data_IF_827720458904
#
_entry.id   IF_827720458904
#
_cell.length_a   1.000
_cell.length_b   1.000
_cell.length_c   1.000
_cell.angle_alpha   90.00
_cell.angle_beta   90.00
_cell.angle_gamma   90.00
#
_symmetry.space_group_name_H-M   'P 1'
#
loop_
_entity.id
_entity.type
_entity.pdbx_description
1 polymer ?
#
# COMPACT_ATOMS: atom_id res chain seq x y z
N UNK A 1 -8.40 -6.76 -12.65
CA UNK A 1 -8.00 -5.27 -11.93
C UNK A 1 -8.14 -4.53 -13.97
N UNK A 2 -7.39 -5.86 -14.79
CA UNK A 2 -7.16 -5.49 -16.18
C UNK A 2 -8.70 -5.84 -16.84
N UNK A 3 -9.62 -6.92 -16.32
CA UNK A 3 -10.63 -6.73 -16.75
C UNK A 3 -11.57 -5.66 -16.79
N UNK A 4 -11.88 -4.71 -15.87
CA UNK A 4 -12.56 -3.99 -15.61
C UNK A 4 -12.17 -2.28 -15.99
N UNK A 5 -11.16 -2.83 -16.35
CA UNK A 5 -10.47 -1.45 -17.37
C UNK A 5 -10.70 -1.57 -19.04
N UNK A 6 -10.61 -3.11 -19.32
CA UNK A 6 -11.06 -3.23 -21.01
C UNK A 6 -12.61 -3.31 -20.48
N UNK A 7 -13.52 -3.49 -19.52
CA UNK A 7 -15.01 -2.92 -19.61
C UNK A 7 -15.39 -1.66 -20.09
N UNK A 8 -14.88 -0.91 -19.24
CA UNK A 8 -14.56 0.69 -19.40
C UNK A 8 -14.72 0.93 -20.99
N UNK A 9 -13.32 0.53 -21.26
CA UNK A 9 -12.87 0.75 -22.46
C UNK A 9 -13.68 0.38 -23.73
N UNK A 10 -14.18 -0.66 -23.30
CA UNK A 10 -15.44 -0.90 -24.61
C UNK A 10 -16.59 -1.16 -24.19
N UNK A 11 -17.14 0.01 -23.55
CA UNK A 11 -18.40 0.87 -22.99
C UNK A 11 -19.53 -0.55 -22.12
N UNK A 12 -18.66 -1.44 -21.87
CA UNK A 12 -19.50 -2.34 -20.85
C UNK A 12 -20.32 -1.91 -19.95
N UNK A 13 -19.05 -1.13 -19.17
CA UNK A 13 -19.93 -0.30 -17.79
C UNK A 13 -19.42 1.29 -18.44
N UNK A 14 -20.10 2.35 -17.51
CA UNK A 14 -19.59 3.75 -17.94
C UNK A 14 -18.60 4.22 -17.22
N UNK A 15 -18.33 3.47 -16.16
CA UNK A 15 -16.84 3.63 -15.17
C UNK A 15 -16.42 2.85 -14.25
N UNK A 16 -15.40 3.20 -13.86
CA UNK A 16 -14.99 2.15 -12.54
C UNK A 16 -13.97 2.87 -11.78
N UNK A 17 -13.85 2.23 -10.63
CA UNK A 17 -12.50 2.61 -9.42
C UNK A 17 -11.52 1.57 -10.45
N UNK A 18 -10.08 2.25 -10.64
CA UNK A 18 -9.35 1.84 -11.01
C UNK A 18 -7.79 2.42 -10.04
N UNK A 19 -7.04 1.53 -9.81
CA UNK A 19 -5.79 2.00 -9.52
C UNK A 19 -4.43 1.50 -10.57
N UNK A 20 -3.53 2.14 -9.94
CA UNK A 20 -1.78 1.80 -10.77
C UNK A 20 -1.62 0.87 -11.24
N UNK A 21 -0.83 0.68 -12.41
CA UNK A 21 -0.68 0.78 -13.02
C UNK A 21 -1.78 0.92 -14.21
N UNK A 22 -2.87 0.37 -13.81
CA UNK A 22 -4.19 0.07 -15.13
C UNK A 22 -4.79 1.63 -15.63
N UNK A 23 -4.89 2.07 -14.18
CA UNK A 23 -5.33 3.85 -14.60
C UNK A 23 -4.88 4.22 -15.83
N UNK A 24 -3.76 4.32 -15.26
CA UNK A 24 -2.27 5.06 -16.08
C UNK A 24 -2.72 4.52 -17.83
N UNK A 25 -2.49 3.42 -17.83
CA UNK A 25 -3.17 2.93 -19.14
C UNK A 25 -4.39 3.04 -19.51
N UNK A 26 -5.11 2.92 -19.03
CA UNK A 26 -6.57 3.79 -19.03
C UNK A 26 -6.52 4.94 -19.76
N UNK A 27 -5.62 5.99 -19.07
CA UNK A 27 -5.74 7.26 -19.89
C UNK A 27 -4.82 7.50 -21.32
N UNK A 28 -3.96 6.40 -20.85
CA UNK A 28 -3.17 6.40 -22.56
C UNK A 28 -4.12 5.86 -23.72
N UNK A 29 -4.65 4.73 -22.98
CA UNK A 29 -6.12 4.25 -24.24
C UNK A 29 -7.44 5.96 -24.73
N UNK A 30 -7.64 6.69 -23.76
CA UNK A 30 -8.27 7.64 -23.98
C UNK A 30 -9.26 7.87 -23.23
N UNK A 31 -9.20 7.00 -21.54
CA UNK A 31 -10.39 7.08 -20.97
C UNK A 31 -9.89 8.11 -20.25
N UNK A 32 -10.37 9.09 -19.40
CA UNK A 32 -10.84 10.12 -18.88
C UNK A 32 -10.67 9.55 -17.18
N UNK A 33 -10.11 10.09 -16.37
CA UNK A 33 -10.03 10.06 -14.99
C UNK A 33 -11.04 11.37 -14.37
N UNK A 34 -11.92 10.79 -13.72
CA UNK A 34 -13.04 11.74 -13.01
C UNK A 34 -12.95 12.43 -12.25
N UNK A 35 -11.59 11.29 -10.74
CA UNK A 35 -11.80 11.77 -9.91
C UNK A 35 -10.16 10.84 -9.27
N UNK A 36 -9.65 11.61 -8.43
CA UNK A 36 -8.41 10.95 -7.43
C UNK A 36 -8.74 10.93 -6.66
N UNK A 37 -8.91 9.21 -5.45
CA UNK A 37 -9.00 9.70 -4.27
C UNK A 37 -8.64 10.20 -3.20
N UNK A 38 -6.89 9.98 -3.95
CA UNK A 38 -6.05 10.44 -3.36
C UNK A 38 -5.98 12.10 -2.63
N UNK A 39 -6.44 12.88 -3.75
CA UNK A 39 -7.25 14.63 -3.64
C UNK A 39 -7.96 14.55 -2.00
N UNK A 40 -8.57 13.42 -1.69
CA UNK A 40 -9.62 13.99 -0.76
C UNK A 40 -9.09 13.76 0.61
N UNK A 41 -7.83 13.87 0.68
CA UNK A 41 -6.97 13.27 1.77
C UNK A 41 -7.98 12.22 2.84
N UNK A 42 -8.67 11.34 2.32
CA UNK A 42 -9.02 10.12 3.16
C UNK A 42 -8.64 9.24 4.09
N UNK A 43 -8.33 9.32 5.03
CA UNK A 43 -7.25 8.16 6.11
C UNK A 43 -8.38 6.76 5.39
N UNK A 44 -7.07 5.66 5.14
CA UNK A 44 -7.51 4.69 4.25
C UNK A 44 -6.42 3.48 4.88
N UNK A 45 -6.65 2.33 4.89
CA UNK A 45 -5.43 1.47 4.99
C UNK A 45 -5.68 0.79 4.00
N UNK A 46 -4.39 0.56 3.12
CA UNK A 46 -4.48 -0.04 2.02
C UNK A 46 -3.26 -1.45 1.66
N UNK A 47 -4.09 -2.51 1.89
CA UNK A 47 -2.99 -3.65 1.46
C UNK A 47 -2.13 -3.66 2.98
N UNK A 48 -2.88 -3.81 4.40
CA UNK A 48 -2.17 -3.88 5.41
C UNK A 48 -1.44 -5.58 5.23
N UNK A 49 0.24 -5.66 6.56
CA UNK A 49 0.33 -6.78 6.40
C UNK A 49 -0.55 -7.53 7.64
N UNK A 50 -1.32 -8.56 6.95
CA UNK A 50 -2.48 -9.30 8.38
C UNK A 50 -1.87 -10.86 8.69
N UNK A 51 -1.66 -10.77 9.86
CA UNK A 51 -2.13 -12.63 10.34
C UNK A 51 -3.04 -12.91 10.95
N UNK A 52 -2.63 -14.16 12.02
CA UNK A 52 -3.50 -14.73 13.07
C UNK A 52 -2.91 -14.24 14.15
N UNK A 53 -3.55 -13.42 15.41
CA UNK A 53 -2.85 -13.15 16.55
C UNK A 53 -2.24 -14.64 17.10
N UNK A 54 -2.95 -15.81 17.03
CA UNK A 54 -2.14 -17.12 17.82
C UNK A 54 -0.59 -17.42 16.92
N UNK A 55 -0.38 -16.90 14.92
CA UNK A 55 0.97 -17.15 14.47
C UNK A 55 1.70 -16.24 14.98
N UNK A 56 1.15 -14.67 15.52
CA UNK A 56 2.06 -13.65 15.89
C UNK A 56 3.40 -14.53 17.02
N UNK A 57 1.88 -14.66 18.06
CA UNK A 57 2.17 -15.48 19.24
C UNK A 57 3.25 -16.94 19.18
N UNK A 58 3.24 -17.43 18.08
CA UNK A 58 3.57 -18.79 18.06
C UNK A 58 4.60 -18.60 17.46
N UNK A 59 5.24 -17.75 16.48
CA UNK A 59 6.01 -17.53 15.38
C UNK A 59 6.78 -15.89 15.31
N UNK A 60 6.60 -15.38 16.61
CA UNK A 60 6.95 -13.90 16.90
C UNK A 60 8.21 -13.82 15.88
N UNK A 61 9.37 -14.76 16.24
CA UNK A 61 10.39 -13.75 14.97
C UNK A 61 10.44 -14.33 13.65
N UNK A 62 9.64 -14.70 13.02
CA UNK A 62 9.43 -14.97 11.71
C UNK A 62 8.65 -13.96 11.43
N UNK A 63 7.53 -12.81 11.99
CA UNK A 63 6.90 -12.08 11.89
C UNK A 63 7.75 -10.90 11.84
N UNK A 64 9.09 -11.33 13.19
CA UNK A 64 9.89 -9.64 13.10
C UNK A 64 10.36 -9.85 12.07
N UNK A 65 11.31 -11.17 11.28
CA UNK A 65 11.99 -10.82 9.94
C UNK A 65 11.17 -10.17 8.96
N UNK A 66 9.95 -10.74 8.33
CA UNK A 66 9.25 -10.14 7.79
C UNK A 66 9.01 -8.59 7.74
N UNK A 67 8.86 -8.28 8.68
CA UNK A 67 8.60 -6.56 9.25
C UNK A 67 9.71 -5.85 9.01
N UNK A 68 10.63 -6.45 9.13
CA UNK A 68 12.27 -5.89 8.81
C UNK A 68 12.73 -6.14 7.48
N UNK A 69 11.89 -6.86 6.95
CA UNK A 69 12.71 -6.96 5.31
C UNK A 69 11.47 -6.25 4.61
N UNK A 70 10.01 -5.96 5.16
CA UNK A 70 9.25 -4.79 4.30
C UNK A 70 9.66 -3.81 5.22
N UNK A 71 10.05 -3.21 6.10
CA UNK A 71 10.58 -1.86 6.43
C UNK A 71 12.18 -1.48 5.34
N UNK A 72 13.06 -2.64 5.33
CA UNK A 72 14.18 -2.14 4.50
C UNK A 72 13.78 -2.91 2.92
N UNK A 73 12.75 -2.85 2.39
CA UNK A 73 12.19 -2.80 1.07
C UNK A 73 11.77 -1.44 1.23
N UNK A 74 10.60 -0.53 2.04
CA UNK A 74 10.39 0.68 2.09
C UNK A 74 11.58 1.13 1.84
N UNK A 75 12.23 1.66 2.68
CA UNK A 75 14.17 2.40 2.69
C UNK A 75 14.38 2.33 1.26
N UNK A 76 14.89 0.90 0.97
CA UNK A 76 15.49 0.76 -0.59
C UNK A 76 14.76 1.28 -1.51
N UNK A 77 12.90 1.54 -1.80
CA UNK A 77 12.07 2.23 -2.23
C UNK A 77 12.03 3.20 -2.79
N UNK A 78 12.71 4.01 -1.61
CA UNK A 78 12.59 5.39 -1.10
C UNK A 78 13.91 6.49 -1.81
N UNK A 79 14.42 5.37 -1.06
CA UNK A 79 16.16 5.93 -1.33
C UNK A 79 16.82 5.72 -2.63
N UNK A 80 16.61 4.87 -3.64
CA UNK A 80 17.32 3.72 -5.14
C UNK A 80 16.00 4.05 -5.35
N UNK A 81 15.96 4.68 -6.28
CA UNK A 81 14.94 5.09 -7.40
C UNK A 81 15.29 4.04 -8.56
N UNK A 82 16.61 3.75 -9.30
CA UNK A 82 16.67 2.95 -9.81
C UNK A 82 16.79 1.09 -9.63
N UNK A 83 16.84 0.75 -8.66
CA UNK A 83 16.47 -0.46 -7.69
C UNK A 83 14.99 -0.95 -7.72
N UNK A 84 14.13 0.56 -7.24
CA UNK A 84 13.07 0.49 -7.10
C UNK A 84 12.49 0.15 -8.66
N UNK A 85 12.66 1.10 -9.86
CA UNK A 85 12.14 0.46 -10.85
C UNK A 85 12.32 -0.46 -11.29
N UNK A 86 13.80 -1.57 -11.78
CA UNK A 86 13.49 -2.49 -11.44
C UNK A 86 12.55 -3.39 -11.35
N UNK A 87 12.78 -3.46 -9.95
CA UNK A 87 11.80 -4.15 -9.07
C UNK A 87 10.46 -4.07 -9.35
N UNK A 88 10.17 -2.45 -9.46
CA UNK A 88 8.66 -2.70 -10.22
C UNK A 88 8.40 -3.44 -11.47
N UNK A 89 8.99 -2.45 -12.30
CA UNK A 89 9.01 -3.49 -13.78
C UNK A 89 9.07 -5.26 -14.07
N UNK A 90 9.76 -5.76 -13.20
CA UNK A 90 9.87 -7.32 -12.70
C UNK A 90 8.37 -7.63 -12.55
N UNK A 91 8.00 -7.08 -11.34
CA UNK A 91 6.89 -8.16 -10.37
C UNK A 91 4.75 -6.87 -10.92
N UNK A 92 5.68 -5.80 -11.71
CA UNK A 92 4.19 -5.41 -11.94
C UNK A 92 3.82 -5.43 -12.92
N UNK A 93 5.12 -6.20 -14.31
CA UNK A 93 4.80 -6.35 -15.56
C UNK A 93 4.81 -5.79 -16.44
N UNK A 94 5.56 -4.55 -16.40
CA UNK A 94 5.00 -3.38 -16.91
C UNK A 94 6.59 -2.73 -17.52
N UNK A 95 6.36 -2.79 -18.53
CA UNK A 95 7.61 -2.50 -19.87
C UNK A 95 7.60 -1.10 -19.79
N UNK A 96 6.67 -0.02 -19.74
CA UNK A 96 6.68 1.16 -20.33
C UNK A 96 7.13 1.84 -19.25
N UNK A 97 8.15 2.86 -19.89
CA UNK A 97 9.08 3.62 -18.62
C UNK A 97 8.21 4.85 -18.00
N UNK A 98 7.22 5.56 -18.77
CA UNK A 98 6.40 6.50 -18.24
C UNK A 98 5.34 6.01 -17.49
N UNK A 99 5.10 4.83 -17.39
CA UNK A 99 3.77 4.59 -16.38
C UNK A 99 4.80 3.78 -15.62
N UNK A 100 5.55 3.17 -15.68
CA UNK A 100 6.97 2.67 -14.26
C UNK A 100 7.46 4.27 -13.61
N UNK A 101 8.09 5.19 -14.21
CA UNK A 101 8.02 6.74 -13.66
C UNK A 101 6.84 7.03 -13.17
N UNK A 102 5.87 7.52 -13.26
CA UNK A 102 4.26 7.39 -12.37
C UNK A 102 4.34 6.22 -11.58
N UNK A 103 4.31 5.56 -11.81
CA UNK A 103 4.13 4.28 -10.20
C UNK A 103 4.73 4.79 -9.39
N UNK A 104 6.19 4.90 -9.68
CA UNK A 104 6.88 5.33 -8.72
C UNK A 104 6.92 6.40 -8.19
N UNK A 105 6.37 7.43 -8.66
CA UNK A 105 6.57 8.97 -7.79
C UNK A 105 4.83 9.01 -7.54
N UNK A 106 4.16 7.82 -7.70
CA UNK A 106 2.72 8.03 -7.02
C UNK A 106 3.28 7.45 -5.63
N UNK A 107 3.23 5.72 -6.00
CA UNK A 107 3.27 5.01 -4.89
C UNK A 107 4.58 5.14 -4.18
N UNK A 108 6.03 5.06 -4.52
CA UNK A 108 7.25 5.37 -4.36
C UNK A 108 7.53 6.24 -3.58
N UNK A 109 7.38 7.81 -3.25
CA UNK A 109 7.25 8.75 -3.12
C UNK A 109 6.62 9.52 -2.21
N UNK A 110 4.63 9.09 -2.51
CA UNK A 110 3.98 10.09 -2.07
C UNK A 110 3.22 9.21 -0.80
N UNK A 111 3.18 7.78 -1.52
CA UNK A 111 1.99 7.20 -0.28
C UNK A 111 2.96 6.48 -0.20
N UNK A 112 3.84 5.80 -0.32
CA UNK A 112 4.72 5.12 0.89
C UNK A 112 5.22 6.00 1.98
N UNK A 113 4.37 5.14 3.34
CA UNK A 113 4.78 6.03 4.27
C UNK A 113 6.15 5.38 4.91
N UNK A 114 7.28 6.41 5.78
CA UNK A 114 8.27 6.21 6.14
C UNK A 114 8.25 4.92 7.32
N UNK A 115 7.29 5.22 8.26
CA UNK A 115 6.95 4.43 9.28
C UNK A 115 6.05 3.31 8.65
N UNK A 116 6.43 1.97 9.15
CA UNK A 116 4.95 0.50 8.60
C UNK A 116 4.31 0.65 9.84
N UNK A 117 3.92 1.41 10.35
CA UNK A 117 2.81 1.37 11.37
C UNK A 117 1.61 1.24 10.62
N UNK A 118 0.30 1.35 11.30
CA UNK A 118 -1.00 0.86 11.08
C UNK A 118 -1.15 2.47 11.47
N UNK A 119 -2.17 3.20 10.37
CA UNK A 119 -2.58 3.99 10.75
C UNK A 119 -4.47 4.15 11.01
N UNK A 120 -4.49 4.38 12.41
CA UNK A 120 -6.05 3.73 13.54
C UNK A 120 -7.44 4.45 12.96
N UNK A 121 -6.52 5.81 12.42
CA UNK A 121 -7.86 6.81 11.43
C UNK A 121 -8.67 5.95 10.42
N UNK A 122 -7.51 5.41 9.74
CA UNK A 122 -7.72 4.63 8.65
C UNK A 122 -8.38 3.33 8.54
N UNK A 123 -7.90 2.68 10.23
CA UNK A 123 -8.86 1.50 10.14
C UNK A 123 -9.99 1.94 11.12
N UNK A 124 -10.37 3.05 11.45
CA UNK A 124 -11.81 3.43 11.94
C UNK A 124 -12.55 3.86 11.00
N UNK A 125 -11.93 4.47 9.81
CA UNK A 125 -12.43 5.04 8.65
C UNK A 125 -13.51 3.59 7.96
N UNK A 126 -12.55 1.85 7.63
CA UNK A 126 -13.13 1.36 7.18
C UNK A 126 -14.20 0.48 7.99
N UNK A 127 -13.88 0.50 9.53
CA UNK A 127 -14.92 -0.16 10.33
C UNK A 127 -16.25 0.94 9.99
N UNK A 128 -16.44 2.08 10.20
CA UNK A 128 -17.72 2.74 9.64
C UNK A 128 -18.47 2.33 8.14
N UNK A 129 -17.20 2.20 7.10
CA UNK A 129 -17.70 1.66 6.10
C UNK A 129 -18.81 -0.01 6.38
N UNK A 130 -17.93 -0.56 6.96
CA UNK A 130 -18.34 -2.15 7.12
C UNK A 130 -20.04 -2.07 7.89
N UNK A 131 -20.39 -0.99 7.90
CA UNK A 131 -21.88 -0.83 8.32
C UNK A 131 -22.11 -0.55 10.33
N UNK A 132 -23.33 -0.60 11.12
CA UNK A 132 -23.31 -0.26 12.05
C UNK A 132 -22.72 -0.79 13.48
N UNK A 133 -22.47 -2.51 13.46
CA UNK A 133 -22.16 -3.50 14.06
C UNK A 133 -20.50 -3.06 14.01
N UNK A 134 -19.81 -2.74 13.23
CA UNK A 134 -18.23 -2.45 12.68
C UNK A 134 -18.10 -1.05 13.15
N UNK A 135 -18.89 -0.30 13.16
CA UNK A 135 -18.41 0.95 13.47
C UNK A 135 -18.46 1.62 14.85
N UNK A 136 -18.86 0.63 15.80
CA UNK A 136 -18.87 0.77 17.33
C UNK A 136 -17.37 0.16 17.75
N UNK A 137 -16.70 -0.72 17.08
CA UNK A 137 -15.77 -1.45 17.25
C UNK A 137 -13.99 -0.81 17.42
N UNK A 138 -13.40 -0.25 18.32
CA UNK A 138 -12.14 0.08 18.56
C UNK A 138 -11.49 -0.51 17.93
N UNK A 139 -10.87 0.11 17.32
CA UNK A 139 -9.33 -0.18 15.82
C UNK A 139 -8.65 -0.58 16.59
N UNK A 140 -8.30 -0.12 17.80
CA UNK A 140 -6.84 -0.73 18.51
C UNK A 140 -6.99 -2.39 18.58
N UNK A 141 -8.11 -2.46 18.28
CA UNK A 141 -8.41 -4.27 18.53
C UNK A 141 -7.98 -4.83 17.23
N UNK A 142 -7.98 -4.60 16.15
CA UNK A 142 -7.48 -5.15 15.06
C UNK A 142 -6.00 -4.85 14.60
N UNK A 143 -5.15 -4.36 15.33
CA UNK A 143 -3.88 -3.63 15.21
C UNK A 143 -2.85 -4.13 16.20
N UNK A 144 -1.97 -4.61 15.93
CA UNK A 144 -0.92 -5.00 16.90
C UNK A 144 0.28 -4.63 16.54
N UNK A 145 0.58 -3.02 17.02
CA UNK A 145 1.69 -2.52 16.82
C UNK A 145 3.17 -2.98 17.84
N UNK A 146 3.16 -3.32 18.32
CA UNK A 146 4.27 -4.00 19.68
C UNK A 146 5.43 -4.80 18.78
N UNK A 147 5.53 -5.39 17.45
CA UNK A 147 6.55 -6.13 17.50
C UNK A 147 6.76 -4.50 16.36
N UNK A 148 6.13 -3.74 15.52
CA UNK A 148 6.85 -2.61 14.91
C UNK A 148 7.53 -1.91 15.90
N UNK A 149 6.87 -1.19 17.00
CA UNK A 149 7.60 -0.63 17.66
C UNK A 149 9.06 -1.21 18.74
N UNK A 150 8.72 -2.39 18.83
CA UNK A 150 10.19 -3.52 19.33
C UNK A 150 11.75 -3.32 17.76
N UNK A 151 10.80 -3.17 16.56
CA UNK A 151 11.57 -2.91 15.67
C UNK A 151 12.35 -1.69 15.37
N UNK A 152 11.34 -0.68 16.09
CA UNK A 152 12.11 0.59 15.64
C UNK A 152 12.90 1.23 17.00
N UNK A 153 12.64 0.52 18.14
CA UNK A 153 13.69 0.51 19.31
C UNK A 153 15.06 -0.18 18.89
N UNK A 154 14.96 -0.80 17.83
CA UNK A 154 16.75 -1.82 17.45
C UNK A 154 17.56 -0.39 17.18
N UNK A 155 18.33 -0.24 18.20
CA UNK A 155 19.49 1.10 17.48
C UNK A 155 20.21 -0.04 16.32
N UNK A 156 20.71 -0.80 15.96
CA UNK A 156 21.43 -1.20 15.10
C UNK A 156 20.53 -1.68 13.76
N UNK A 157 19.48 -1.55 13.57
CA UNK A 157 18.18 -0.99 12.91
C UNK A 157 18.37 0.21 12.51
N UNK A 158 18.28 1.01 13.01
CA UNK A 158 17.92 2.69 13.28
C UNK A 158 19.34 3.21 12.51
N UNK A 159 20.07 2.66 12.89
CA UNK A 159 21.58 2.61 12.34
C UNK A 159 21.97 2.47 11.13
N UNK A 160 21.55 1.73 10.85
CA UNK A 160 21.62 0.57 9.20
C UNK A 160 20.93 1.49 8.38
N UNK A 161 20.16 2.17 8.48
CA UNK A 161 18.87 3.29 7.64
C UNK A 161 18.87 4.77 7.91
N UNK A 162 19.60 5.03 8.44
CA UNK A 162 20.12 6.78 8.15
C UNK A 162 21.02 6.83 7.26
#
# INVERSE_FOLDING_TARGET
MPELLISVAKGFVDGGMISAPSNLRGIKMGLRELVDAADYGIPYVNSPLSTRRAFIKSNRDTVLRILRAYYEAVQETRNDKNSALKILAKYVRVDDPEILAEVYRSYGQNHLQKSISVDLEGVKGLLKGLGSEAAGANPSSFVDASLVQELEKDLSFQQRNR
#
